data_IF_910275049876
#
_entry.id   IF_910275049876
#
_cell.length_a   1.000
_cell.length_b   1.000
_cell.length_c   1.000
_cell.angle_alpha   90.00
_cell.angle_beta   90.00
_cell.angle_gamma   90.00
#
_symmetry.space_group_name_H-M   'P 1'
#
loop_
_entity.id
_entity.type
_entity.pdbx_description
1 polymer ?
#
# COMPACT_ATOMS: atom_id res chain seq x y z
N UNK A 1 -28.64 15.74 27.12
CA UNK A 1 -28.61 14.52 26.22
C UNK A 1 -28.01 13.09 26.32
N UNK A 2 -27.87 12.20 26.53
CA UNK A 2 -26.92 11.20 26.98
C UNK A 2 -25.92 10.61 25.63
N UNK A 3 -24.38 10.88 25.90
CA UNK A 3 -24.06 9.95 24.74
C UNK A 3 -23.50 8.46 25.28
N UNK A 4 -23.80 7.50 24.36
CA UNK A 4 -23.33 6.09 24.97
C UNK A 4 -22.28 5.54 24.11
N UNK A 5 -21.34 4.70 24.87
CA UNK A 5 -20.07 4.07 23.95
C UNK A 5 -20.72 3.45 23.10
N UNK A 6 -20.03 3.44 21.96
CA UNK A 6 -20.84 2.66 20.35
C UNK A 6 -20.28 1.33 20.25
N UNK A 7 -19.28 0.95 19.98
CA UNK A 7 -18.33 -0.13 20.03
C UNK A 7 -17.77 -0.95 21.38
N UNK A 8 -18.01 -0.42 22.56
CA UNK A 8 -17.81 -1.17 23.54
C UNK A 8 -18.39 -0.77 24.78
N UNK A 9 -19.18 -1.58 25.26
CA UNK A 9 -19.83 -1.16 26.81
C UNK A 9 -18.83 -0.39 27.82
N UNK A 10 -19.30 0.75 27.91
CA UNK A 10 -19.08 1.62 28.84
C UNK A 10 -19.89 2.46 29.15
N UNK A 11 -19.47 3.58 29.69
CA UNK A 11 -20.31 4.42 31.01
C UNK A 11 -21.06 5.60 29.93
N UNK A 12 -22.10 5.88 30.30
CA UNK A 12 -22.89 6.94 29.41
C UNK A 12 -22.02 8.25 29.85
N UNK A 13 -22.23 9.42 29.03
CA UNK A 13 -21.71 10.72 29.64
C UNK A 13 -22.57 11.33 29.40
N UNK A 14 -23.40 12.24 30.31
CA UNK A 14 -24.14 13.31 30.44
C UNK A 14 -23.66 14.69 29.37
N UNK A 15 -24.32 14.67 27.90
CA UNK A 15 -24.20 16.08 26.97
C UNK A 15 -24.67 17.19 27.59
N UNK A 16 -24.60 18.89 28.07
CA UNK A 16 -25.39 19.65 28.05
C UNK A 16 -26.17 19.84 26.55
N UNK A 17 -27.01 20.78 26.69
CA UNK A 17 -27.78 21.56 25.20
C UNK A 17 -27.01 22.53 24.64
N UNK A 18 -26.01 23.15 25.70
CA UNK A 18 -24.72 24.19 25.09
C UNK A 18 -24.17 23.22 24.67
N UNK A 19 -23.38 22.11 25.30
CA UNK A 19 -22.22 21.22 24.87
C UNK A 19 -22.41 20.37 23.56
N UNK A 20 -23.63 20.71 22.71
CA UNK A 20 -23.79 19.56 21.52
C UNK A 20 -23.63 19.67 20.53
N UNK A 21 -23.72 21.13 20.53
CA UNK A 21 -23.30 21.38 18.08
C UNK A 21 -24.62 21.48 18.01
N UNK A 22 -24.37 20.66 16.72
CA UNK A 22 -25.51 20.49 15.49
C UNK A 22 -26.08 18.96 15.81
N UNK A 23 -25.55 18.12 16.61
CA UNK A 23 -25.75 16.68 16.63
C UNK A 23 -26.83 16.87 17.30
N UNK A 24 -27.76 16.02 16.98
CA UNK A 24 -29.41 15.34 17.07
C UNK A 24 -29.26 13.87 18.13
N UNK A 25 -30.22 13.39 18.41
CA UNK A 25 -30.52 12.33 18.84
C UNK A 25 -30.65 11.06 17.49
N UNK A 26 -29.55 10.00 18.26
CA UNK A 26 -28.93 9.48 16.70
C UNK A 26 -28.28 9.45 15.97
N UNK A 27 -27.45 10.74 16.30
CA UNK A 27 -25.82 11.13 15.06
C UNK A 27 -24.89 10.51 16.30
N UNK A 28 -24.05 9.58 15.08
CA UNK A 28 -22.78 9.08 15.80
C UNK A 28 -22.03 10.52 16.01
N UNK A 29 -21.22 10.52 17.03
CA UNK A 29 -20.63 11.39 17.41
C UNK A 29 -18.92 11.34 18.51
N UNK A 30 -18.16 11.88 18.18
CA UNK A 30 -17.29 12.15 18.80
C UNK A 30 -17.11 13.12 20.34
N UNK A 31 -16.99 12.64 21.38
CA UNK A 31 -17.17 13.29 22.63
C UNK A 31 -16.01 13.39 23.39
N UNK A 32 -15.21 14.45 23.83
CA UNK A 32 -14.30 14.42 24.81
C UNK A 32 -15.10 13.90 26.52
N UNK A 33 -14.36 13.18 26.83
CA UNK A 33 -15.45 13.31 28.57
C UNK A 33 -14.56 14.69 29.50
N UNK A 34 -15.60 15.45 30.74
CA UNK A 34 -15.05 16.37 31.19
C UNK A 34 -15.43 16.03 32.81
N UNK A 35 -14.30 16.29 33.35
CA UNK A 35 -14.09 16.67 34.70
C UNK A 35 -13.64 14.75 35.35
N UNK A 36 -12.88 14.50 36.51
CA UNK A 36 -12.20 13.82 36.69
C UNK A 36 -13.14 12.20 37.10
N UNK A 37 -13.98 12.40 36.90
CA UNK A 37 -15.15 11.33 37.24
C UNK A 37 -15.65 10.51 35.51
N UNK A 38 -15.41 11.73 34.38
CA UNK A 38 -15.72 11.29 33.42
C UNK A 38 -17.37 11.37 33.24
N UNK A 39 -18.19 11.70 34.00
CA UNK A 39 -19.94 12.15 33.83
C UNK A 39 -20.18 12.83 33.19
N UNK A 40 -19.57 13.51 32.81
CA UNK A 40 -20.25 15.16 31.54
C UNK A 40 -19.20 14.34 30.27
N UNK A 41 -19.52 15.05 29.05
CA UNK A 41 -18.59 15.03 27.90
C UNK A 41 -19.24 16.41 26.99
N UNK A 42 -18.36 16.47 26.30
CA UNK A 42 -18.18 17.39 24.89
C UNK A 42 -18.25 16.91 23.39
N UNK A 43 -19.50 17.44 23.49
CA UNK A 43 -19.65 16.72 21.59
C UNK A 43 -18.56 17.67 20.90
N UNK A 44 -17.71 16.94 20.60
CA UNK A 44 -16.02 17.22 19.61
C UNK A 44 -16.73 17.32 18.13
N UNK A 45 -17.26 16.57 17.35
CA UNK A 45 -17.50 16.11 16.02
C UNK A 45 -18.43 15.53 15.98
N UNK A 46 -19.42 15.65 14.63
CA UNK A 46 -20.39 14.71 14.66
C UNK A 46 -19.85 13.79 13.52
N UNK A 47 -19.63 12.71 13.37
CA UNK A 47 -19.58 11.58 12.72
C UNK A 47 -21.01 11.70 11.75
N UNK A 48 -21.31 10.99 11.85
CA UNK A 48 -22.66 10.90 10.96
C UNK A 48 -23.64 10.05 11.56
N UNK A 49 -24.08 9.22 10.75
CA UNK A 49 -24.93 7.95 11.32
C UNK A 49 -24.79 6.75 11.65
N UNK A 50 -25.46 6.40 13.05
CA UNK A 50 -24.94 4.66 12.85
C UNK A 50 -25.16 3.80 11.83
N UNK A 51 -26.12 3.74 11.22
CA UNK A 51 -26.80 3.19 10.17
C UNK A 51 -26.11 3.44 8.60
N UNK A 52 -25.26 4.34 8.72
CA UNK A 52 -24.37 4.58 7.57
C UNK A 52 -22.73 3.67 7.89
N UNK A 53 -22.60 3.13 6.65
CA UNK A 53 -21.38 1.99 7.08
C UNK A 53 -20.21 2.87 7.04
N UNK A 54 -19.76 3.95 6.27
CA UNK A 54 -19.15 4.73 5.85
C UNK A 54 -18.69 5.49 7.45
N UNK A 55 -20.06 6.21 7.94
CA UNK A 55 -19.44 6.53 9.26
C UNK A 55 -19.35 5.91 10.44
N UNK A 56 -19.69 4.97 10.00
CA UNK A 56 -19.36 3.72 11.41
C UNK A 56 -17.92 3.29 11.30
N UNK A 57 -17.36 2.92 10.26
CA UNK A 57 -16.02 2.76 9.60
C UNK A 57 -15.05 4.13 10.45
N UNK A 58 -15.64 5.24 9.71
CA UNK A 58 -14.66 6.75 10.76
C UNK A 58 -14.31 6.77 11.79
N UNK A 59 -15.94 6.31 12.48
CA UNK A 59 -15.61 6.02 14.08
C UNK A 59 -14.99 5.12 14.14
N UNK A 60 -14.79 4.07 13.80
CA UNK A 60 -13.63 2.68 14.34
C UNK A 60 -12.48 3.19 14.39
N UNK A 61 -12.50 3.99 13.11
CA UNK A 61 -10.66 4.44 13.14
C UNK A 61 -10.28 5.40 14.58
N UNK A 62 -11.25 6.19 14.71
CA UNK A 62 -10.95 7.09 15.55
C UNK A 62 -11.31 5.98 16.90
N UNK A 63 -11.89 5.35 17.35
CA UNK A 63 -11.62 4.92 18.41
C UNK A 63 -10.54 4.08 18.77
N UNK A 64 -10.09 3.31 17.28
CA UNK A 64 -9.03 2.94 17.84
C UNK A 64 -7.35 3.46 17.39
N UNK A 65 -7.62 5.01 17.95
CA UNK A 65 -6.93 6.12 18.19
C UNK A 65 -6.08 6.26 16.45
N UNK A 66 -6.76 5.64 15.63
CA UNK A 66 -5.99 6.16 13.95
C UNK A 66 -7.18 7.64 14.01
N UNK A 67 -5.54 8.97 13.22
CA UNK A 67 -6.38 9.76 13.16
C UNK A 67 -5.95 10.03 11.16
N UNK A 68 -6.74 10.06 10.22
CA UNK A 68 -6.98 10.41 9.70
C UNK A 68 -5.86 11.63 8.35
N UNK A 69 -5.37 12.40 9.58
CA UNK A 69 -4.96 13.85 9.43
C UNK A 69 -3.11 13.48 9.72
N UNK A 70 -2.49 13.83 9.49
CA UNK A 70 -1.11 13.96 9.73
C UNK A 70 -0.68 15.78 9.91
N UNK A 71 0.23 15.89 11.33
CA UNK A 71 0.19 17.19 12.20
C UNK A 71 0.94 18.40 10.43
N UNK A 72 0.22 19.73 10.77
CA UNK A 72 0.52 20.08 9.75
C UNK A 72 2.35 20.80 9.33
N UNK A 73 2.96 20.27 10.22
CA UNK A 73 4.64 20.00 10.35
C UNK A 73 4.75 18.95 9.61
N UNK A 74 4.37 17.79 9.64
CA UNK A 74 4.86 16.38 9.03
C UNK A 74 4.04 16.84 7.70
N UNK A 75 3.50 17.17 7.52
CA UNK A 75 2.59 17.40 5.91
C UNK A 75 3.72 18.30 5.36
N UNK A 76 4.48 19.54 6.15
CA UNK A 76 5.30 20.68 5.58
C UNK A 76 6.74 19.65 5.34
N UNK A 77 6.86 18.98 6.21
CA UNK A 77 8.06 18.58 5.88
C UNK A 77 8.15 17.43 4.80
N UNK A 78 6.92 16.26 4.42
CA UNK A 78 6.98 15.50 3.55
C UNK A 78 7.13 16.17 2.51
N UNK A 79 6.20 17.55 2.05
CA UNK A 79 6.27 18.11 0.72
C UNK A 79 7.81 18.78 0.70
N UNK A 80 8.53 19.12 1.78
CA UNK A 80 9.88 19.20 1.44
C UNK A 80 11.00 18.03 1.11
N UNK A 81 10.80 16.91 2.02
CA UNK A 81 11.42 16.12 1.54
C UNK A 81 11.07 15.46 -0.44
N UNK A 82 9.86 15.77 -0.60
CA UNK A 82 9.16 15.14 -2.11
C UNK A 82 9.70 15.88 -3.02
N UNK A 83 10.43 17.68 -2.61
CA UNK A 83 10.78 18.34 -3.74
C UNK A 83 12.41 18.45 -3.75
N UNK A 84 13.42 18.38 -2.47
CA UNK A 84 14.08 18.02 -2.36
C UNK A 84 14.55 16.36 -3.06
N UNK A 85 15.55 16.75 -4.59
CA UNK A 85 16.38 15.86 -4.93
C UNK A 85 16.92 14.85 -3.94
N UNK A 86 16.58 13.25 -4.53
CA UNK A 86 17.30 12.40 -3.27
C UNK A 86 18.53 12.96 -2.84
N UNK A 87 18.95 13.36 -1.41
CA UNK A 87 19.60 14.35 -0.69
C UNK A 87 20.93 14.12 -0.92
N UNK A 88 21.76 14.86 -1.10
CA UNK A 88 23.19 14.38 -1.68
C UNK A 88 24.16 13.20 -1.82
N UNK A 89 23.85 12.78 -2.99
CA UNK A 89 23.89 11.36 -3.54
C UNK A 89 25.61 11.58 -3.09
N UNK A 90 26.46 11.10 -2.38
CA UNK A 90 27.40 10.16 -2.24
C UNK A 90 27.31 9.01 -2.73
N UNK A 91 26.11 9.05 -3.09
CA UNK A 91 25.77 7.39 -3.28
C UNK A 91 26.19 6.85 -4.55
N UNK A 92 26.84 6.13 -5.15
CA UNK A 92 26.79 6.06 -6.64
C UNK A 92 25.03 5.05 -7.11
N UNK A 93 24.46 5.75 -7.94
CA UNK A 93 23.06 4.75 -8.20
C UNK A 93 23.40 4.22 -9.42
N UNK A 94 22.81 2.99 -9.31
CA UNK A 94 22.79 2.18 -10.60
C UNK A 94 21.97 2.58 -11.76
N UNK A 95 22.20 2.77 -13.03
CA UNK A 95 21.25 3.13 -13.68
C UNK A 95 20.79 2.17 -14.41
N UNK A 96 19.22 2.20 -14.20
CA UNK A 96 18.51 1.18 -15.12
C UNK A 96 17.07 2.17 -15.60
N UNK A 97 17.55 3.46 -16.15
CA UNK A 97 15.97 3.73 -16.75
C UNK A 97 15.73 3.33 -18.17
N UNK A 98 16.65 2.58 -19.03
CA UNK A 98 16.33 2.17 -19.94
C UNK A 98 16.25 0.62 -20.29
N UNK A 99 15.84 0.39 -18.73
CA UNK A 99 16.11 -1.26 -18.11
C UNK A 99 14.05 -1.42 -19.04
N UNK A 100 13.66 -2.17 -19.47
CA UNK A 100 11.75 -2.91 -19.56
C UNK A 100 11.58 -2.63 -18.10
N UNK A 101 10.95 -2.11 -17.89
CA UNK A 101 10.24 -1.65 -16.60
C UNK A 101 8.71 -1.74 -16.14
N UNK A 102 7.86 -2.64 -15.57
CA UNK A 102 6.37 -2.22 -15.26
C UNK A 102 5.77 -2.41 -13.77
N UNK A 103 4.75 -1.60 -13.31
CA UNK A 103 4.24 -2.31 -12.58
C UNK A 103 2.97 -2.55 -12.74
N UNK A 104 2.67 -3.94 -11.15
CA UNK A 104 0.91 -4.14 -11.46
C UNK A 104 0.69 -4.32 -10.01
N UNK A 105 -0.84 -3.45 -10.26
CA UNK A 105 -1.31 -3.06 -8.96
C UNK A 105 -2.84 -2.76 -9.31
N UNK A 106 -3.32 -2.97 -7.80
CA UNK A 106 -4.90 -2.95 -8.09
C UNK A 106 -5.66 -1.57 -8.52
N UNK A 107 -6.60 -1.43 -9.41
CA UNK A 107 -6.67 -0.65 -10.10
C UNK A 107 -6.98 0.42 -9.51
N UNK A 108 -7.37 0.69 -8.30
CA UNK A 108 -7.27 2.09 -7.28
C UNK A 108 -6.43 2.59 -6.71
N UNK A 109 -4.80 1.47 -6.85
CA UNK A 109 -4.08 1.91 -6.23
C UNK A 109 -2.86 3.40 -6.84
N UNK A 110 -2.61 4.12 -6.13
CA UNK A 110 -1.57 5.53 -6.22
C UNK A 110 -0.33 5.76 -6.06
N UNK A 111 0.24 4.41 -5.14
CA UNK A 111 1.09 4.74 -4.48
C UNK A 111 1.74 2.79 -5.04
N UNK A 112 2.61 2.89 -6.16
CA UNK A 112 3.18 2.17 -6.75
C UNK A 112 4.40 1.64 -5.78
N UNK A 113 4.71 0.82 -5.14
CA UNK A 113 6.01 0.51 -4.30
C UNK A 113 6.89 -0.07 -4.93
N UNK A 114 6.47 -1.24 -5.75
CA UNK A 114 7.10 -2.28 -6.34
C UNK A 114 7.29 -2.16 -8.22
N UNK A 115 8.08 -2.19 -8.94
CA UNK A 115 8.31 -2.47 -10.10
C UNK A 115 9.38 -3.61 -10.11
N UNK A 116 8.73 -4.13 -11.85
CA UNK A 116 9.14 -5.69 -12.22
C UNK A 116 10.59 -5.21 -13.11
N UNK A 117 11.62 -5.70 -13.58
CA UNK A 117 12.17 -5.94 -14.67
C UNK A 117 12.48 -7.23 -14.84
N UNK A 118 12.60 -8.01 -16.50
CA UNK A 118 12.55 -9.59 -16.63
C UNK A 118 13.66 -9.24 -17.36
N UNK A 119 14.42 -10.48 -17.69
CA UNK A 119 15.39 -10.73 -19.23
C UNK A 119 15.81 -12.07 -18.94
N UNK A 120 15.55 -12.87 -20.14
CA UNK A 120 16.15 -14.13 -20.90
C UNK A 120 17.24 -14.06 -21.05
N UNK A 121 18.54 -15.00 -20.63
CA UNK A 121 19.86 -14.82 -20.92
C UNK A 121 19.45 -16.11 -21.67
N UNK A 122 20.58 -16.08 -22.74
CA UNK A 122 20.73 -16.92 -24.01
C UNK A 122 21.05 -18.71 -23.53
N UNK A 123 21.49 -18.55 -21.79
CA UNK A 123 22.26 -19.91 -21.21
C UNK A 123 20.61 -20.50 -20.76
N UNK A 124 19.50 -19.87 -21.49
CA UNK A 124 17.94 -20.00 -20.56
C UNK A 124 17.63 -19.87 -18.88
N UNK A 125 18.98 -19.02 -18.42
CA UNK A 125 18.56 -18.16 -16.87
C UNK A 125 17.92 -17.36 -17.16
N UNK A 126 17.18 -16.71 -16.43
CA UNK A 126 16.59 -15.47 -16.37
C UNK A 126 16.78 -14.69 -15.26
N UNK A 127 16.89 -13.48 -15.27
CA UNK A 127 17.03 -12.48 -14.66
C UNK A 127 15.98 -11.47 -14.51
N UNK A 128 15.55 -11.29 -13.30
CA UNK A 128 14.71 -10.57 -12.52
C UNK A 128 15.23 -9.39 -11.58
N UNK A 129 14.79 -8.21 -11.60
CA UNK A 129 14.64 -7.13 -10.90
C UNK A 129 13.60 -6.83 -10.46
N UNK A 130 13.96 -6.55 -9.08
CA UNK A 130 12.35 -6.32 -8.33
C UNK A 130 12.76 -4.82 -7.37
N UNK A 131 12.40 -3.69 -8.09
CA UNK A 131 12.32 -2.28 -8.00
C UNK A 131 11.82 -2.16 -6.91
N UNK A 132 12.12 -1.89 -5.56
CA UNK A 132 11.58 -1.16 -4.07
C UNK A 132 11.28 -0.07 -4.69
N UNK A 133 10.63 0.93 -4.35
CA UNK A 133 10.67 2.81 -4.49
C UNK A 133 11.63 2.90 -2.83
N UNK A 134 12.42 3.66 -3.05
CA UNK A 134 13.68 4.54 -2.30
C UNK A 134 13.22 5.69 -1.46
N UNK A 135 12.18 4.60 -0.49
CA UNK A 135 11.47 5.92 0.80
C UNK A 135 12.42 6.55 1.60
N UNK A 136 13.82 6.06 1.68
CA UNK A 136 15.00 5.99 2.71
C UNK A 136 15.38 7.55 1.93
N UNK A 137 15.59 7.79 0.75
CA UNK A 137 16.06 8.41 0.06
C UNK A 137 15.18 9.99 -0.03
N UNK A 138 14.03 9.73 0.42
CA UNK A 138 13.62 11.17 1.38
C UNK A 138 13.23 11.42 2.50
N UNK A 139 13.00 9.95 3.25
CA UNK A 139 13.14 10.01 4.92
C UNK A 139 13.90 9.80 5.52
N UNK A 140 14.02 11.00 6.16
CA UNK A 140 15.53 10.94 6.85
C UNK A 140 15.52 10.59 8.07
N UNK A 141 16.07 9.83 8.47
CA UNK A 141 16.25 9.44 10.21
C UNK A 141 15.84 10.29 10.89
N UNK A 142 15.54 10.55 12.55
CA UNK A 142 14.84 11.53 13.23
C UNK A 142 14.07 12.91 12.43
N UNK A 143 13.80 12.63 11.26
CA UNK A 143 13.05 13.57 10.35
C UNK A 143 11.47 14.00 11.18
N UNK A 144 10.86 14.89 10.75
CA UNK A 144 8.93 14.73 11.10
C UNK A 144 8.65 14.00 10.93
N UNK A 145 9.02 13.25 9.75
CA UNK A 145 7.87 11.97 8.84
C UNK A 145 8.58 10.69 9.28
N UNK A 146 10.05 10.66 9.57
CA UNK A 146 10.40 9.27 9.75
C UNK A 146 9.56 9.28 11.35
N UNK A 147 9.81 10.11 12.78
CA UNK A 147 8.98 9.75 13.58
C UNK A 147 7.52 9.10 13.66
N UNK A 148 6.79 9.87 12.42
CA UNK A 148 5.37 10.18 12.37
C UNK A 148 4.91 8.79 12.01
N UNK A 149 5.92 8.18 10.83
CA UNK A 149 5.95 6.90 9.82
C UNK A 149 6.30 5.46 11.43
N UNK A 150 7.37 5.96 11.78
CA UNK A 150 7.00 4.91 13.33
C UNK A 150 6.20 4.76 14.49
N UNK A 151 5.71 5.99 14.39
CA UNK A 151 4.26 5.89 15.32
C UNK A 151 3.27 5.32 14.54
N UNK A 152 3.36 5.59 12.89
CA UNK A 152 1.82 4.65 12.58
C UNK A 152 2.46 3.17 12.24
N UNK A 153 3.95 3.08 12.00
CA UNK A 153 4.01 1.73 11.65
C UNK A 153 4.01 0.89 10.24
N UNK A 154 2.41 1.42 10.07
CA UNK A 154 2.00 0.33 8.93
C UNK A 154 0.97 1.30 8.28
N UNK A 155 0.62 1.12 6.65
CA UNK A 155 -0.90 2.09 7.09
C UNK A 155 -1.80 1.19 6.96
N UNK A 156 -3.17 1.30 7.31
CA UNK A 156 -4.63 0.91 7.85
C UNK A 156 -5.13 0.58 6.38
N UNK A 157 -5.35 -0.25 6.23
CA UNK A 157 -6.58 -0.60 4.97
C UNK A 157 -7.88 -0.76 5.53
N UNK A 158 -8.90 -0.12 5.80
CA UNK A 158 -10.66 -0.02 5.88
C UNK A 158 -11.22 0.29 4.33
N UNK A 159 -12.27 -0.90 4.58
CA UNK A 159 -13.33 -0.21 3.19
C UNK A 159 -13.56 0.94 2.62
N UNK A 160 -13.04 1.31 1.60
CA UNK A 160 -13.04 2.86 0.87
C UNK A 160 -12.36 3.86 1.99
N UNK A 161 -11.58 3.05 2.82
CA UNK A 161 -10.62 4.32 3.25
C UNK A 161 -9.27 3.88 3.72
N UNK A 162 -8.17 4.57 3.42
CA UNK A 162 -6.29 4.43 4.01
C UNK A 162 -6.56 5.35 5.17
N UNK A 163 -5.81 5.17 6.35
CA UNK A 163 -5.09 5.87 6.93
C UNK A 163 -3.37 5.25 6.83
N UNK A 164 -2.88 6.36 5.62
CA UNK A 164 -1.54 6.31 5.43
C UNK A 164 -0.35 6.22 6.35
N UNK A 165 0.46 5.28 6.04
CA UNK A 165 1.57 5.65 7.41
C UNK A 165 2.60 6.92 6.26
N UNK A 166 2.49 7.18 5.38
CA UNK A 166 3.46 8.45 5.05
C UNK A 166 2.07 9.55 4.19
N UNK A 167 2.56 10.56 4.58
CA UNK A 167 1.90 11.60 3.30
C UNK A 167 1.86 11.56 2.34
N UNK A 168 0.50 11.74 1.51
CA UNK A 168 0.42 11.59 -0.04
C UNK A 168 1.06 12.23 -0.93
N UNK A 169 2.19 13.60 -0.35
CA UNK A 169 3.30 14.04 -0.51
C UNK A 169 4.48 13.05 -1.31
N UNK A 170 4.44 12.53 -0.17
CA UNK A 170 5.43 11.42 -0.92
C UNK A 170 4.88 9.99 -0.70
N UNK A 171 3.83 9.81 -0.31
CA UNK A 171 3.56 7.73 -1.02
C UNK A 171 3.23 8.00 -2.23
N UNK A 172 2.01 8.95 -2.89
CA UNK A 172 1.80 8.73 -3.92
C UNK A 172 2.37 9.91 -5.02
N UNK A 173 3.55 10.57 -4.94
CA UNK A 173 3.95 10.95 -5.08
C UNK A 173 5.49 10.56 -5.50
N UNK A 174 6.64 11.16 -4.73
CA UNK A 174 7.78 11.14 -4.90
C UNK A 174 8.70 9.51 -4.91
N UNK A 175 8.07 8.90 -4.00
CA UNK A 175 8.19 7.51 -4.11
C UNK A 175 7.80 6.70 -4.76
N UNK A 176 6.47 7.16 -5.01
CA UNK A 176 5.69 6.30 -6.61
C UNK A 176 6.39 5.95 -7.70
N UNK A 177 6.28 4.78 -7.97
CA UNK A 177 7.03 4.06 -9.37
C UNK A 177 6.39 4.37 -10.58
N UNK A 178 5.82 5.71 -10.46
CA UNK A 178 5.30 6.16 -11.59
C UNK A 178 5.44 6.13 -13.01
N UNK A 179 4.67 5.71 -14.09
CA UNK A 179 5.52 5.72 -15.60
C UNK A 179 6.19 7.06 -16.21
N UNK A 180 7.05 7.08 -16.80
CA UNK A 180 7.86 8.15 -17.22
C UNK A 180 8.15 8.63 -16.58
N UNK A 181 8.64 8.61 -15.05
CA UNK A 181 9.08 9.47 -14.54
C UNK A 181 10.60 8.52 -13.88
N UNK A 182 11.80 9.62 -13.77
CA UNK A 182 12.89 9.03 -12.68
C UNK A 182 12.49 8.54 -11.52
N UNK A 183 13.04 7.24 -10.96
CA UNK A 183 12.16 7.34 -9.53
C UNK A 183 13.56 6.52 -9.03
N UNK A 184 14.41 7.52 -7.96
CA UNK A 184 15.01 6.34 -6.68
C UNK A 184 14.45 4.93 -6.21
N UNK A 185 14.98 3.89 -7.05
CA UNK A 185 15.01 2.49 -6.12
C UNK A 185 16.10 1.70 -5.30
N UNK A 186 15.46 1.25 -4.63
CA UNK A 186 16.46 -0.14 -3.87
C UNK A 186 16.49 -1.39 -4.76
N UNK A 187 16.86 -2.14 -5.68
CA UNK A 187 16.82 -3.07 -6.57
C UNK A 187 17.43 -4.26 -5.76
N UNK A 188 16.29 -5.08 -6.04
CA UNK A 188 17.24 -6.71 -5.94
C UNK A 188 17.10 -7.27 -7.32
N UNK A 189 18.48 -7.76 -7.15
CA UNK A 189 18.92 -8.56 -8.95
C UNK A 189 19.22 -9.80 -8.59
N UNK A 190 18.10 -10.80 -9.31
CA UNK A 190 18.27 -12.13 -9.04
C UNK A 190 18.20 -12.79 -10.42
N UNK A 191 19.21 -13.85 -10.47
CA UNK A 191 18.85 -14.44 -11.44
C UNK A 191 18.60 -16.21 -10.91
N UNK A 192 18.17 -16.74 -11.81
CA UNK A 192 17.10 -17.93 -11.27
C UNK A 192 17.54 -18.93 -12.74
N UNK A 193 17.70 -20.32 -11.93
CA UNK A 193 18.03 -20.98 -13.15
C UNK A 193 16.91 -22.29 -12.79
N UNK A 194 15.81 -22.18 -13.16
CA UNK A 194 14.37 -22.70 -13.02
C UNK A 194 13.90 -21.95 -11.81
N UNK A 195 13.81 -22.65 -10.78
CA UNK A 195 13.15 -22.17 -9.76
C UNK A 195 14.54 -21.60 -8.62
N UNK A 196 15.60 -21.77 -9.11
CA UNK A 196 16.70 -21.56 -8.22
C UNK A 196 17.58 -20.22 -8.21
N UNK A 197 17.50 -19.75 -7.54
CA UNK A 197 18.43 -18.37 -7.17
C UNK A 197 19.53 -18.97 -7.14
N UNK A 198 20.55 -18.77 -8.60
CA UNK A 198 21.92 -19.27 -8.97
C UNK A 198 22.77 -17.61 -8.44
N UNK A 199 22.13 -16.19 -8.58
CA UNK A 199 22.94 -15.27 -8.23
C UNK A 199 22.03 -14.00 -7.48
N UNK A 200 22.59 -13.37 -6.50
CA UNK A 200 21.75 -12.41 -5.98
C UNK A 200 22.96 -10.86 -6.06
N UNK A 201 22.27 -9.77 -6.39
CA UNK A 201 23.15 -8.47 -6.49
C UNK A 201 22.04 -7.66 -5.60
N UNK A 202 22.48 -6.61 -4.75
CA UNK A 202 21.70 -5.50 -4.69
C UNK A 202 22.44 -3.90 -4.94
N UNK A 203 21.48 -3.08 -5.31
CA UNK A 203 21.59 -1.66 -5.52
C UNK A 203 20.86 -0.87 -5.37
N UNK A 204 21.59 0.35 -4.74
CA UNK A 204 20.68 1.61 -5.05
C UNK A 204 20.87 2.01 -6.57
N UNK A 205 19.68 1.94 -6.90
CA UNK A 205 19.40 2.43 -8.27
C UNK A 205 18.02 3.95 -8.50
N UNK A 206 18.44 3.75 -9.91
CA UNK A 206 17.20 5.45 -10.59
C UNK A 206 16.76 4.55 -11.87
N UNK A 207 15.42 3.94 -11.47
CA UNK A 207 14.71 3.95 -12.86
C UNK A 207 14.01 4.06 -13.46
N UNK A 208 12.99 4.32 -14.74
CA UNK A 208 11.62 4.68 -14.87
C UNK A 208 10.72 3.71 -15.48
N UNK A 209 9.89 3.69 -14.92
CA UNK A 209 9.17 2.66 -15.15
C UNK A 209 8.10 2.64 -16.58
N UNK A 210 8.30 1.67 -17.26
CA UNK A 210 7.56 2.20 -18.75
C UNK A 210 6.01 1.89 -18.81
N UNK A 211 5.74 1.60 -17.45
CA UNK A 211 3.98 1.56 -18.01
C UNK A 211 3.47 0.96 -16.77
N UNK A 212 2.22 1.43 -16.06
CA UNK A 212 1.40 1.00 -15.44
C UNK A 212 0.56 0.11 -15.47
N UNK A 213 0.25 -1.76 -14.86
CA UNK A 213 -0.06 -2.84 -15.04
C UNK A 213 -1.41 -2.70 -14.12
N UNK A 214 -2.60 -3.39 -14.26
CA UNK A 214 -3.42 -3.61 -13.37
C UNK A 214 -3.86 -5.25 -13.68
N UNK A 215 -3.97 -5.67 -11.95
CA UNK A 215 -4.57 -7.15 -12.53
C UNK A 215 -5.13 -7.98 -13.04
N UNK A 216 -6.55 -6.89 -13.32
CA UNK A 216 -7.17 -7.38 -14.21
C UNK A 216 -6.75 -7.58 -16.08
N UNK A 217 -5.79 -6.53 -16.12
CA UNK A 217 -5.28 -6.19 -17.50
C UNK A 217 -4.08 -7.55 -17.87
N UNK A 218 -3.77 -7.79 -16.92
CA UNK A 218 -2.65 -8.85 -16.88
C UNK A 218 -2.82 -10.06 -17.33
N UNK A 219 -4.34 -10.32 -16.09
CA UNK A 219 -4.78 -12.04 -16.46
C UNK A 219 -5.65 -11.85 -18.16
N UNK A 220 -5.98 -10.97 -18.62
CA UNK A 220 -6.45 -10.89 -19.90
C UNK A 220 -5.61 -10.79 -20.75
N UNK A 221 -4.22 -10.37 -20.23
CA UNK A 221 -2.73 -10.73 -21.45
C UNK A 221 -2.69 -12.27 -20.96
N UNK A 222 -2.58 -13.45 -20.01
CA UNK A 222 -2.65 -14.50 -19.45
C UNK A 222 -3.35 -14.98 -20.35
N UNK A 223 -4.72 -14.73 -20.50
CA UNK A 223 -5.59 -15.55 -20.92
C UNK A 223 -5.46 -15.36 -22.77
N UNK A 224 -4.54 -14.87 -23.29
CA UNK A 224 -4.70 -14.54 -24.52
C UNK A 224 -5.37 -13.43 -25.24
N UNK A 225 -6.43 -12.77 -24.06
CA UNK A 225 -7.47 -11.75 -24.59
C UNK A 225 -6.80 -10.48 -25.19
N UNK A 226 -6.27 -10.26 -24.59
CA UNK A 226 -4.94 -8.41 -24.59
C UNK A 226 -3.83 -9.21 -25.40
N UNK A 227 -3.49 -8.22 -25.99
CA UNK A 227 -1.62 -8.26 -26.36
C UNK A 227 -0.87 -7.91 -25.39
N UNK A 228 0.22 -8.31 -24.98
CA UNK A 228 1.21 -7.25 -24.05
C UNK A 228 2.12 -6.84 -25.36
N UNK A 229 3.07 -5.62 -25.31
CA UNK A 229 3.27 -4.70 -25.58
C UNK A 229 4.90 -4.73 -25.54
N UNK A 230 5.84 -4.15 -26.04
CA UNK A 230 6.70 -3.99 -26.76
C UNK A 230 6.86 -2.24 -25.66
N UNK A 231 8.20 -1.76 -24.77
CA UNK A 231 8.90 -2.94 -24.10
C UNK A 231 9.29 -3.65 -23.21
N UNK A 232 7.67 -3.82 -22.56
CA UNK A 232 7.46 -4.48 -21.20
C UNK A 232 6.67 -6.06 -21.36
N UNK A 233 6.74 -6.58 -22.48
CA UNK A 233 5.74 -7.94 -22.80
C UNK A 233 6.36 -9.13 -22.74
N UNK A 234 8.05 -8.69 -23.33
CA UNK A 234 8.96 -10.18 -23.38
C UNK A 234 9.10 -10.33 -21.71
N UNK A 235 9.90 -9.19 -21.24
CA UNK A 235 10.09 -8.58 -19.42
C UNK A 235 8.61 -9.41 -18.87
N UNK A 236 7.57 -9.40 -19.11
CA UNK A 236 6.38 -10.10 -18.26
C UNK A 236 6.34 -11.55 -18.32
N UNK A 237 6.40 -11.68 -19.71
CA UNK A 237 6.60 -13.50 -20.02
C UNK A 237 7.44 -14.35 -19.73
N UNK A 238 8.83 -13.42 -19.29
CA UNK A 238 10.36 -14.17 -18.72
C UNK A 238 9.55 -14.20 -17.00
N UNK A 239 9.51 -13.14 -16.23
CA UNK A 239 8.27 -12.88 -15.30
C UNK A 239 7.65 -13.84 -14.45
N UNK A 240 6.00 -14.11 -15.51
CA UNK A 240 5.65 -15.14 -15.52
C UNK A 240 6.18 -16.48 -15.55
N UNK A 241 7.05 -16.94 -15.86
CA UNK A 241 7.97 -18.34 -16.73
C UNK A 241 8.59 -18.28 -15.33
N UNK A 242 8.95 -17.61 -14.65
CA UNK A 242 10.04 -17.62 -12.91
C UNK A 242 9.07 -17.71 -12.12
N UNK A 243 7.90 -17.00 -12.22
CA UNK A 243 6.62 -17.35 -11.06
C UNK A 243 6.34 -18.79 -10.48
N UNK A 244 5.64 -18.77 -11.75
CA UNK A 244 5.22 -20.35 -12.09
C UNK A 244 6.38 -21.63 -11.63
N UNK A 245 7.38 -21.17 -11.66
CA UNK A 245 8.82 -22.39 -11.42
C UNK A 245 8.61 -22.62 -9.95
N UNK A 246 8.54 -21.02 -9.56
CA UNK A 246 8.51 -20.81 -7.83
C UNK A 246 7.52 -21.68 -6.90
N UNK A 247 6.43 -21.06 -7.78
CA UNK A 247 4.84 -21.71 -7.48
C UNK A 247 5.26 -23.15 -7.26
N UNK A 248 5.86 -23.75 -8.16
CA UNK A 248 5.68 -25.25 -8.51
C UNK A 248 6.88 -25.67 -7.43
N UNK A 249 7.81 -25.08 -7.00
CA UNK A 249 9.30 -25.30 -6.16
C UNK A 249 8.75 -25.50 -4.37
N UNK A 250 7.97 -24.08 -4.70
CA UNK A 250 7.06 -24.01 -2.81
C UNK A 250 5.69 -25.06 -2.66
N UNK A 251 5.50 -25.46 -3.52
CA UNK A 251 4.56 -26.53 -3.67
C UNK A 251 4.93 -27.89 -3.38
N UNK A 252 6.36 -28.05 -3.91
CA UNK A 252 6.70 -29.53 -3.56
C UNK A 252 7.60 -29.22 -2.07
N UNK A 253 8.19 -28.17 -1.65
CA UNK A 253 8.39 -28.10 -0.22
C UNK A 253 7.66 -28.15 0.79
N UNK A 254 6.34 -28.31 0.62
CA UNK A 254 4.90 -28.86 1.26
C UNK A 254 4.55 -26.81 2.10
N UNK A 255 4.59 -25.85 1.23
CA UNK A 255 4.28 -24.89 1.68
C UNK A 255 3.00 -24.58 2.10
N UNK A 256 2.23 -24.12 2.97
CA UNK A 256 0.80 -23.99 3.12
C UNK A 256 0.12 -23.03 2.61
N UNK A 257 -0.54 -23.49 1.81
CA UNK A 257 -0.99 -21.75 0.90
C UNK A 257 -2.81 -21.86 1.95
N UNK A 258 -2.99 -21.23 2.53
CA UNK A 258 -3.80 -20.91 3.46
C UNK A 258 -4.61 -19.13 2.60
N UNK A 259 -5.34 -19.89 1.84
CA UNK A 259 -6.08 -19.13 0.93
C UNK A 259 -7.37 -18.24 2.16
N UNK A 260 -7.41 -17.37 2.77
CA UNK A 260 -8.34 -16.47 3.00
C UNK A 260 -9.55 -15.58 2.06
N UNK A 261 -10.49 -16.10 1.92
CA UNK A 261 -11.40 -15.22 1.31
C UNK A 261 -11.75 -14.12 1.98
N UNK A 262 -11.11 -12.95 0.93
CA UNK A 262 -10.94 -11.56 1.88
C UNK A 262 -12.42 -10.98 1.26
N UNK A 263 -13.54 -10.08 1.92
CA UNK A 263 -14.48 -9.69 1.70
C UNK A 263 -14.01 -7.88 0.62
N UNK A 264 -14.53 -8.05 -0.38
CA UNK A 264 -14.83 -6.58 -1.16
C UNK A 264 -15.79 -5.90 -1.29
N UNK A 265 -16.05 -4.47 -0.75
CA UNK A 265 -17.24 -4.12 -0.55
C UNK A 265 -17.50 -3.07 -1.60
N UNK A 266 -18.18 -2.88 -2.28
CA UNK A 266 -18.73 -1.29 -2.86
C UNK A 266 -19.49 -0.77 -2.26
N UNK A 267 -19.67 0.72 -2.01
CA UNK A 267 -20.76 1.52 -1.25
C UNK A 267 -21.17 2.51 -2.02
N UNK A 268 -22.11 2.95 -2.11
CA UNK A 268 -23.09 3.93 -2.45
C UNK A 268 -22.46 5.49 -2.28
N UNK A 269 -22.77 6.52 -2.98
CA UNK A 269 -22.62 7.54 -3.13
C UNK A 269 -22.96 8.23 -0.97
N UNK A 270 -24.17 7.51 -0.21
CA UNK A 270 -24.36 7.71 0.59
C UNK A 270 -24.07 7.21 1.30
N UNK A 271 -22.54 5.90 1.12
CA UNK A 271 -22.32 5.40 2.30
C UNK A 271 -22.23 3.98 2.52
N UNK A 272 -23.44 3.53 1.98
CA UNK A 272 -24.25 2.69 2.38
C UNK A 272 -23.58 1.22 1.58
N UNK A 273 -23.21 -0.29 2.08
CA UNK A 273 -22.75 -1.03 1.09
C UNK A 273 -23.88 -1.55 -0.09
N UNK A 274 -23.93 -1.54 -1.40
CA UNK A 274 -24.78 -1.59 -2.18
C UNK A 274 -23.75 -3.38 -2.54
N UNK A 275 -22.65 -3.83 -2.43
CA UNK A 275 -22.39 -5.03 -3.08
C UNK A 275 -21.11 -5.73 -1.69
N UNK A 276 -20.89 -7.14 -2.29
CA UNK A 276 -20.21 -8.19 -1.26
C UNK A 276 -19.53 -8.69 -2.13
N UNK A 277 -18.41 -8.73 -2.94
CA UNK A 277 -18.00 -9.96 -3.54
C UNK A 277 -16.70 -10.46 -2.52
N UNK A 278 -15.72 -11.53 -2.98
CA UNK A 278 -14.67 -12.51 -2.61
C UNK A 278 -14.06 -12.09 -3.54
N UNK A 279 -12.74 -11.15 -2.85
CA UNK A 279 -11.61 -11.37 -3.47
C UNK A 279 -10.90 -12.53 -3.60
N UNK A 280 -10.64 -13.02 -5.08
CA UNK A 280 -9.89 -14.02 -6.03
C UNK A 280 -8.51 -13.71 -6.22
N UNK A 281 -7.57 -14.35 -5.37
CA UNK A 281 -6.12 -14.37 -5.85
C UNK A 281 -6.28 -15.05 -7.32
N UNK A 282 -5.38 -14.18 -8.53
CA UNK A 282 -5.94 -14.80 -9.92
C UNK A 282 -3.98 -14.61 -9.88
N UNK A 283 -3.58 -15.67 -11.34
CA UNK A 283 -2.30 -15.42 -11.77
C UNK A 283 -1.07 -14.41 -11.95
N UNK A 284 -1.91 -13.40 -12.18
CA UNK A 284 -1.07 -12.23 -12.09
C UNK A 284 -0.86 -11.43 -10.60
N UNK A 285 -1.49 -11.92 -9.73
CA UNK A 285 -1.01 -11.49 -8.30
C UNK A 285 -0.16 -12.55 -8.04
N UNK A 286 -0.03 -14.31 -8.14
CA UNK A 286 0.76 -14.51 -7.60
C UNK A 286 2.09 -14.38 -8.58
N UNK A 287 1.98 -13.96 -9.36
CA UNK A 287 3.03 -13.95 -10.22
C UNK A 287 4.13 -12.07 -8.93
N UNK A 288 3.54 -11.57 -8.84
CA UNK A 288 3.79 -10.34 -7.72
C UNK A 288 4.26 -11.25 -6.56
N UNK A 289 3.78 -11.94 -5.93
CA UNK A 289 3.78 -12.55 -4.40
C UNK A 289 4.85 -13.23 -4.57
N UNK A 290 5.30 -14.60 -5.94
CA UNK A 290 6.37 -15.34 -5.69
C UNK A 290 7.24 -14.46 -5.69
N UNK A 291 7.46 -13.17 -7.02
CA UNK A 291 8.24 -12.68 -7.04
C UNK A 291 8.85 -11.74 -6.15
N UNK A 292 7.88 -11.34 -5.15
CA UNK A 292 8.39 -10.12 -3.94
C UNK A 292 8.78 -11.37 -2.44
N UNK A 293 8.62 -12.41 -2.70
CA UNK A 293 9.04 -13.54 -1.69
C UNK A 293 10.36 -13.76 -1.95
N UNK A 294 10.63 -14.05 -3.11
CA UNK A 294 12.07 -14.15 -3.53
C UNK A 294 12.78 -12.81 -3.48
N UNK A 295 12.72 -12.05 -3.25
CA UNK A 295 12.95 -10.85 -3.46
C UNK A 295 13.45 -10.93 -1.74
N UNK A 296 12.62 -10.89 -0.89
CA UNK A 296 12.53 -10.68 0.75
C UNK A 296 13.60 -11.99 1.17
N UNK A 297 13.17 -12.79 0.62
CA UNK A 297 13.84 -14.31 0.85
C UNK A 297 15.78 -13.96 0.56
N UNK A 298 15.69 -13.43 -0.42
CA UNK A 298 17.32 -12.86 -1.07
C UNK A 298 17.57 -11.90 0.06
N UNK A 299 16.77 -10.73 0.35
CA UNK A 299 17.50 -9.98 1.29
C UNK A 299 17.38 -10.78 2.54
N UNK A 300 16.80 -11.64 3.54
CA UNK A 300 16.84 -12.10 4.38
C UNK A 300 18.17 -13.49 4.77
N UNK A 301 18.77 -13.69 3.55
CA UNK A 301 20.02 -14.32 3.36
C UNK A 301 21.47 -14.27 4.00
#
# INVERSE_FOLDING_TARGET
MAATPFFERGRRLSVDRDKRGSAGPGDLVLVAPLGSRASHGRIQRRLGRPDVARDVLEALLLDRGLRRRFDPAVERAAREAARTPPLGDTVTRRDFRDLPTFTIDPPTARDFDDAVSAERAPSGRTRIWVHIADVAAHVRPGSPVDREAYRRATSVYVPGAVEPMLPEALSNGACSLVPGEDRPAVTVELEFDGADVVRTAFHRSIIRSDERLDYPRVDRIFAGNEPARAPWGEPLAAARAVATSLEAARAARGALAVESAEPEFRFSREGHVTELRRSVQTESHRLIEHLMIAANEAVAA
#
